data_IF_001441925623
#
_entry.id   IF_001441925623
#
_cell.length_a   1.000
_cell.length_b   1.000
_cell.length_c   1.000
_cell.angle_alpha   90.00
_cell.angle_beta   90.00
_cell.angle_gamma   90.00
#
_symmetry.space_group_name_H-M   'P 1'
#
loop_
_entity.id
_entity.type
_entity.pdbx_description
1 polymer ?
#
# COMPACT_ATOMS: atom_id res chain seq x y z
N UNK A 1 -11.76 -11.24 -17.01
CA UNK A 1 -11.17 -11.17 -15.61
C UNK A 1 -12.61 -11.19 -14.31
N UNK A 2 -12.66 -11.87 -13.80
CA UNK A 2 -13.98 -12.13 -12.91
C UNK A 2 -14.25 -10.96 -11.88
N UNK A 3 -14.91 -10.69 -11.15
CA UNK A 3 -15.37 -9.98 -10.22
C UNK A 3 -14.43 -10.29 -9.27
N UNK A 4 -13.59 -9.04 -9.29
CA UNK A 4 -12.48 -9.16 -7.77
C UNK A 4 -12.91 -8.80 -6.39
N UNK A 5 -13.28 -9.18 -5.18
CA UNK A 5 -13.62 -8.64 -3.95
C UNK A 5 -12.64 -7.49 -3.91
N UNK A 6 -11.37 -7.36 -3.55
CA UNK A 6 -10.66 -6.35 -2.73
C UNK A 6 -9.38 -6.59 -4.44
N UNK A 7 -8.67 -5.74 -4.48
CA UNK A 7 -7.23 -4.92 -4.69
C UNK A 7 -6.13 -4.56 -3.82
N UNK A 8 -5.33 -5.13 -4.29
CA UNK A 8 -3.66 -4.59 -3.75
C UNK A 8 -3.24 -3.96 -4.36
N UNK A 9 -2.28 -2.79 -4.25
CA UNK A 9 -1.22 -2.29 -4.70
C UNK A 9 0.04 -2.45 -4.12
N UNK A 10 1.34 -2.09 -4.49
CA UNK A 10 2.41 -1.96 -3.66
C UNK A 10 3.23 -1.00 -4.64
N UNK A 11 4.47 -0.69 -4.03
CA UNK A 11 5.18 0.28 -4.92
C UNK A 11 5.50 -0.27 -5.96
N UNK A 12 5.80 -1.10 -6.52
CA UNK A 12 6.38 -1.86 -7.87
C UNK A 12 5.08 -1.79 -8.74
N UNK A 13 3.61 -2.39 -8.27
CA UNK A 13 2.72 -1.81 -8.99
C UNK A 13 2.47 -0.85 -9.47
N UNK A 14 2.76 0.55 -8.50
CA UNK A 14 2.01 1.51 -8.47
C UNK A 14 3.06 2.19 -9.42
N UNK A 15 3.95 1.82 -9.54
CA UNK A 15 5.24 2.24 -10.72
C UNK A 15 4.64 1.88 -11.86
N UNK A 16 4.54 0.51 -11.52
CA UNK A 16 4.71 -0.33 -13.19
C UNK A 16 3.21 0.55 -13.95
N UNK A 17 2.05 0.38 -12.84
CA UNK A 17 0.82 1.26 -13.75
C UNK A 17 1.16 2.76 -14.13
N UNK A 18 1.85 3.61 -12.98
CA UNK A 18 2.19 5.12 -13.52
C UNK A 18 3.03 5.42 -14.47
N UNK A 19 3.95 4.49 -14.86
CA UNK A 19 5.12 4.68 -15.75
C UNK A 19 4.28 4.46 -17.10
N UNK A 20 2.50 3.81 -17.49
CA UNK A 20 2.45 4.07 -18.31
C UNK A 20 2.38 5.46 -19.09
N UNK A 21 2.38 5.58 -20.09
CA UNK A 21 1.83 7.01 -20.73
C UNK A 21 0.60 7.74 -20.81
N UNK A 22 -0.89 6.42 -20.60
CA UNK A 22 -1.84 6.40 -20.49
C UNK A 22 -1.80 7.39 -18.69
N UNK A 23 -1.37 7.27 -18.08
CA UNK A 23 -1.12 7.95 -16.90
C UNK A 23 -0.37 9.49 -16.50
N UNK A 24 0.25 9.76 -18.23
CA UNK A 24 0.63 10.72 -17.74
C UNK A 24 0.00 12.25 -17.58
N UNK A 25 -0.94 11.93 -17.57
CA UNK A 25 -2.11 13.56 -17.26
C UNK A 25 -2.61 13.30 -15.73
N UNK A 26 -2.71 12.34 -15.34
CA UNK A 26 -2.80 11.89 -13.91
C UNK A 26 -1.78 11.90 -12.89
N UNK A 27 -0.57 11.62 -13.45
CA UNK A 27 0.69 12.52 -12.63
C UNK A 27 0.66 13.98 -12.91
N UNK A 28 0.74 14.16 -13.41
CA UNK A 28 0.75 15.85 -13.70
C UNK A 28 -0.30 16.71 -12.84
N UNK A 29 -1.32 15.98 -13.04
CA UNK A 29 -2.71 16.59 -11.95
C UNK A 29 -2.21 16.26 -10.67
N UNK A 30 -1.12 15.45 -10.19
CA UNK A 30 -0.90 14.60 -9.01
C UNK A 30 0.10 15.71 -8.41
N UNK A 31 1.01 16.37 -9.71
CA UNK A 31 2.26 17.35 -9.04
C UNK A 31 1.62 18.58 -8.36
N UNK A 32 0.40 18.73 -9.44
CA UNK A 32 -0.35 20.22 -9.25
C UNK A 32 -0.57 20.05 -7.72
N UNK A 33 -1.87 19.25 -7.81
CA UNK A 33 -2.36 18.75 -6.44
C UNK A 33 -1.40 18.70 -4.65
N UNK A 34 -0.14 18.12 -5.25
CA UNK A 34 0.53 18.16 -3.87
C UNK A 34 0.95 19.64 -3.81
N UNK A 35 1.34 20.38 -4.77
CA UNK A 35 1.95 21.83 -4.88
C UNK A 35 0.98 22.73 -4.54
N UNK A 36 -0.01 22.61 -4.64
CA UNK A 36 -1.08 23.54 -3.90
C UNK A 36 -1.27 22.99 -2.07
N UNK A 37 -2.01 21.80 -1.92
CA UNK A 37 -1.51 21.01 -0.82
C UNK A 37 -0.57 21.73 0.50
N UNK A 38 0.48 21.30 -0.29
CA UNK A 38 1.63 21.83 0.43
C UNK A 38 1.72 23.35 0.20
N UNK A 39 0.97 24.42 -0.53
CA UNK A 39 1.07 25.66 -0.23
C UNK A 39 0.19 26.20 0.73
N UNK A 40 -0.73 25.51 0.51
CA UNK A 40 -2.37 26.04 1.49
C UNK A 40 -1.62 25.70 3.23
N UNK A 41 -1.06 25.01 3.39
CA UNK A 41 0.04 25.31 5.03
C UNK A 41 -0.48 23.87 5.60
N UNK A 42 -1.45 23.25 5.63
CA UNK A 42 -2.69 22.47 6.14
C UNK A 42 -1.46 20.73 6.36
N UNK A 43 -0.12 20.67 5.34
CA UNK A 43 0.41 19.33 5.82
C UNK A 43 1.64 20.12 5.86
N UNK A 44 2.35 19.09 6.95
CA UNK A 44 3.83 19.07 6.95
C UNK A 44 4.65 19.67 5.78
N UNK A 45 6.02 19.86 6.08
CA UNK A 45 6.70 20.91 5.47
C UNK A 45 7.35 18.87 4.84
N UNK A 46 7.04 18.64 3.49
CA UNK A 46 7.49 17.24 2.92
C UNK A 46 7.86 17.30 1.01
N UNK A 47 8.72 16.63 0.68
CA UNK A 47 8.79 16.46 -0.68
C UNK A 47 7.81 16.45 -1.65
N UNK A 48 7.33 17.31 -2.69
CA UNK A 48 6.36 17.36 -3.58
C UNK A 48 6.35 16.13 -4.06
N UNK A 49 7.24 15.54 -4.49
CA UNK A 49 7.26 14.11 -5.18
C UNK A 49 6.95 13.29 -4.51
N UNK A 50 7.33 13.00 -3.14
CA UNK A 50 6.82 11.96 -2.25
C UNK A 50 4.97 12.18 -2.23
N UNK A 51 4.27 13.72 -2.17
CA UNK A 51 3.16 13.93 -1.77
C UNK A 51 2.25 13.46 -2.90
N UNK A 52 3.08 13.30 -4.19
CA UNK A 52 2.63 13.80 -5.82
C UNK A 52 2.53 11.86 -5.95
N UNK A 53 3.26 11.13 -5.31
CA UNK A 53 3.35 9.76 -5.41
C UNK A 53 2.29 9.21 -4.42
N UNK A 54 1.82 9.46 -3.62
CA UNK A 54 0.64 9.12 -2.40
C UNK A 54 -0.82 9.89 -3.02
N UNK A 55 -0.78 10.86 -4.02
CA UNK A 55 -1.83 11.46 -4.61
C UNK A 55 -2.17 10.37 -5.64
N UNK A 56 -0.77 10.04 -6.62
CA UNK A 56 -1.16 9.42 -7.63
C UNK A 56 -1.61 8.19 -7.62
N UNK A 57 -1.03 7.62 -6.33
CA UNK A 57 -1.41 5.72 -6.03
C UNK A 57 -2.95 5.90 -5.33
N UNK A 58 -3.28 7.19 -4.77
CA UNK A 58 -4.93 7.25 -4.36
C UNK A 58 -5.87 7.07 -5.39
N UNK A 59 -5.68 7.92 -6.55
CA UNK A 59 -6.07 8.27 -7.80
C UNK A 59 -6.41 6.81 -8.78
N UNK A 60 -5.29 6.12 -8.70
CA UNK A 60 -5.45 4.79 -8.75
C UNK A 60 -6.25 3.69 -8.01
N UNK A 61 -6.20 3.58 -7.20
CA UNK A 61 -7.30 3.02 -6.28
C UNK A 61 -8.35 3.94 -6.63
N UNK A 62 -8.94 4.68 -6.71
CA UNK A 62 -10.31 5.20 -6.82
C UNK A 62 -10.68 4.89 -7.98
N UNK A 63 -9.79 4.76 -9.54
CA UNK A 63 -10.60 4.45 -10.33
C UNK A 63 -10.90 2.93 -10.25
N UNK A 64 -10.24 1.82 -9.41
CA UNK A 64 -10.15 0.73 -9.61
C UNK A 64 -11.97 0.19 -8.45
N UNK A 65 -11.62 1.08 -7.24
CA UNK A 65 -12.96 1.09 -6.09
C UNK A 65 -14.17 0.75 -6.75
N UNK A 66 -14.89 1.12 -7.92
CA UNK A 66 -16.34 0.83 -8.43
C UNK A 66 -16.19 -0.59 -8.86
N UNK A 67 -14.92 -0.86 -9.47
CA UNK A 67 -15.08 -2.51 -10.18
C UNK A 67 -14.81 -3.43 -8.99
N UNK A 68 -14.69 -3.31 -7.74
CA UNK A 68 -14.52 -4.15 -6.84
C UNK A 68 -15.90 -3.80 -5.56
N UNK A 69 -15.93 -5.38 -4.88
CA UNK A 69 -16.96 -4.94 -3.64
C UNK A 69 -16.17 -4.55 -2.38
N UNK A 70 -14.91 -5.22 -2.32
CA UNK A 70 -14.34 -4.93 -0.58
C UNK A 70 -13.33 -3.41 -1.05
N UNK A 71 -12.23 -4.02 -0.34
CA UNK A 71 -11.14 -2.96 0.13
C UNK A 71 -10.37 -2.95 -1.00
N UNK A 72 -9.95 -1.52 -1.28
CA UNK A 72 -8.48 -1.10 -2.08
C UNK A 72 -7.11 -1.17 -0.95
N UNK A 73 -6.43 -1.79 -1.73
CA UNK A 73 -5.12 -1.93 -0.47
C UNK A 73 -4.20 -1.01 -1.21
N UNK A 74 -3.68 -0.44 -0.16
CA UNK A 74 -2.69 0.86 -0.44
C UNK A 74 -1.85 0.84 0.59
N UNK A 75 -0.37 0.50 -0.13
CA UNK A 75 1.32 0.28 0.75
C UNK A 75 1.22 1.89 1.41
N UNK A 76 1.62 2.15 2.87
CA UNK A 76 2.62 3.32 3.05
C UNK A 76 4.39 3.22 2.73
N UNK A 77 4.40 4.45 2.48
CA UNK A 77 6.03 4.55 1.74
C UNK A 77 7.00 3.77 2.43
N UNK A 78 7.89 2.92 1.62
CA UNK A 78 8.38 1.55 2.83
C UNK A 78 9.95 2.65 3.14
N UNK A 79 9.96 3.88 3.09
CA UNK A 79 11.18 4.42 3.56
C UNK A 79 10.99 4.22 5.51
N UNK A 80 9.78 4.59 5.48
CA UNK A 80 9.33 4.67 7.36
C UNK A 80 8.88 3.34 7.71
N UNK A 81 9.56 2.03 6.89
CA UNK A 81 9.26 1.11 7.43
C UNK A 81 9.85 0.80 8.63
N UNK A 82 10.28 1.20 9.17
CA UNK A 82 11.27 1.11 10.74
C UNK A 82 10.93 2.76 11.36
N UNK A 83 10.05 3.56 11.35
CA UNK A 83 9.85 4.31 12.38
C UNK A 83 7.77 4.00 12.56
N UNK A 84 7.73 3.90 13.35
CA UNK A 84 6.24 3.41 14.17
C UNK A 84 5.21 4.88 13.83
N UNK A 85 5.79 6.41 14.55
CA UNK A 85 5.32 7.50 13.85
C UNK A 85 5.18 7.85 12.51
N UNK A 86 6.24 7.98 11.61
CA UNK A 86 6.21 8.06 10.07
C UNK A 86 5.08 7.15 9.36
N UNK A 87 5.40 6.14 10.04
CA UNK A 87 4.55 4.89 8.95
C UNK A 87 3.24 5.06 9.68
N UNK A 88 2.65 5.54 10.56
CA UNK A 88 0.99 6.23 10.83
C UNK A 88 0.35 7.38 10.47
N UNK A 89 1.14 8.78 10.46
CA UNK A 89 1.60 9.87 9.80
C UNK A 89 1.01 9.55 8.53
N UNK A 90 1.79 8.78 7.98
CA UNK A 90 1.90 7.76 6.57
C UNK A 90 0.24 7.58 6.10
N UNK A 91 -0.35 6.72 6.89
CA UNK A 91 -1.47 6.16 6.13
C UNK A 91 -2.18 7.18 7.03
N UNK A 92 -2.44 7.93 8.07
CA UNK A 92 -3.64 8.65 8.17
C UNK A 92 -3.56 9.71 6.72
N UNK A 93 -2.44 9.80 6.49
CA UNK A 93 -2.30 10.92 5.22
C UNK A 93 -2.67 10.20 4.43
N UNK A 94 -2.92 8.96 4.25
CA UNK A 94 -3.24 8.71 2.50
C UNK A 94 -4.85 8.75 2.90
N UNK A 95 -4.99 8.36 4.01
CA UNK A 95 -6.73 8.17 4.31
C UNK A 95 -7.44 9.59 4.14
N UNK A 96 -6.71 10.34 4.54
CA UNK A 96 -7.07 12.00 4.41
C UNK A 96 -7.17 12.23 2.66
N UNK A 97 -5.91 11.77 1.87
CA UNK A 97 -6.10 11.93 0.71
C UNK A 97 -7.33 11.25 -0.27
N UNK A 98 -7.86 10.13 0.23
CA UNK A 98 -9.12 9.91 0.22
C UNK A 98 -10.32 10.50 -0.47
N UNK A 99 -10.38 11.16 1.06
CA UNK A 99 -11.35 11.57 1.49
C UNK A 99 -11.45 13.05 0.73
N UNK A 100 -10.17 13.74 0.47
CA UNK A 100 -9.68 14.78 -0.22
C UNK A 100 -10.25 14.94 -1.93
N UNK A 101 -10.12 13.59 -2.12
CA UNK A 101 -9.73 13.18 -3.86
C UNK A 101 -11.62 12.85 -4.45
N UNK A 102 -12.20 11.88 -3.15
CA UNK A 102 -13.31 11.87 -3.26
C UNK A 102 -14.03 11.74 -1.85
N UNK A 103 -14.82 12.84 -2.13
CA UNK A 103 -15.66 13.16 -0.83
C UNK A 103 -16.77 12.12 -0.55
N UNK A 104 -16.84 12.07 0.82
CA UNK A 104 -17.82 10.13 0.95
C UNK A 104 -17.52 9.07 0.75
N UNK A 105 -16.28 9.37 0.04
CA UNK A 105 -15.77 7.68 -0.72
C UNK A 105 -15.49 6.90 1.51
N UNK A 106 -15.92 6.21 1.19
CA UNK A 106 -16.44 4.99 2.59
C UNK A 106 -14.97 4.37 3.39
N UNK A 107 -14.81 5.12 4.11
CA UNK A 107 -13.37 4.42 4.79
C UNK A 107 -13.22 3.08 5.17
N UNK A 108 -14.33 2.64 5.69
CA UNK A 108 -14.28 0.89 5.50
C UNK A 108 -13.39 0.40 4.69
N UNK A 109 -13.77 0.97 3.32
CA UNK A 109 -13.14 0.26 2.25
C UNK A 109 -11.74 0.40 1.79
N UNK A 110 -10.92 0.96 2.81
CA UNK A 110 -9.57 1.16 2.51
C UNK A 110 -8.51 0.78 3.65
N UNK A 111 -7.84 -0.63 2.82
CA UNK A 111 -6.84 -1.12 3.32
C UNK A 111 -5.20 -0.58 3.96
N UNK A 112 -4.70 -0.27 4.25
CA UNK A 112 -3.42 0.14 5.17
C UNK A 112 -2.58 -0.94 4.66
N UNK A 113 -1.70 -1.17 3.83
CA UNK A 113 -0.57 -2.40 3.34
C UNK A 113 0.92 -1.92 4.61
N UNK A 114 1.28 -2.26 5.38
CA UNK A 114 1.96 -1.99 6.06
C UNK A 114 3.63 -3.25 6.14
N UNK A 115 4.47 -3.43 5.48
CA UNK A 115 5.63 -4.06 6.23
C UNK A 115 5.76 -4.38 7.13
N UNK A 116 6.10 -5.88 6.99
CA UNK A 116 6.10 -6.45 9.23
C UNK A 116 7.39 -6.64 9.59
N UNK A 117 7.38 -5.22 9.86
CA UNK A 117 8.80 -4.89 10.67
C UNK A 117 7.85 -4.78 12.01
N UNK A 118 8.77 -4.37 12.78
CA UNK A 118 8.78 -4.50 15.06
C UNK A 118 7.96 -2.92 14.80
N UNK A 119 7.89 -1.90 14.06
CA UNK A 119 7.70 -0.81 14.00
C UNK A 119 6.31 -1.03 13.27
N UNK A 120 6.03 -1.16 12.13
CA UNK A 120 5.39 -1.59 11.19
C UNK A 120 4.17 -2.10 11.78
N UNK A 121 4.43 -3.28 12.69
CA UNK A 121 3.66 -3.97 13.03
C UNK A 121 2.80 -3.16 14.67
N UNK A 122 3.45 -2.49 15.10
CA UNK A 122 3.31 -1.09 16.52
C UNK A 122 2.44 -0.18 15.46
N UNK A 123 2.97 0.37 14.22
CA UNK A 123 1.77 1.12 13.71
C UNK A 123 0.42 0.64 13.37
N UNK A 124 0.87 -0.59 12.90
CA UNK A 124 -0.76 -1.83 12.35
C UNK A 124 -1.58 -2.15 13.79
N UNK A 125 -1.09 -1.63 15.33
CA UNK A 125 -2.01 -2.28 16.19
C UNK A 125 -2.61 -0.52 16.47
N UNK A 126 -1.89 0.15 16.28
CA UNK A 126 -2.51 1.90 16.53
C UNK A 126 -3.44 2.42 15.85
N UNK A 127 -3.65 1.73 14.32
CA UNK A 127 -4.49 1.88 13.21
C UNK A 127 -5.75 1.01 13.42
N UNK A 128 -5.52 -0.31 13.60
CA UNK A 128 -6.38 -1.19 13.97
C UNK A 128 -7.46 -0.77 15.06
N UNK A 129 -6.67 -0.20 15.67
CA UNK A 129 -7.40 0.22 17.17
C UNK A 129 -8.04 1.66 17.34
N UNK A 130 -8.24 2.18 15.85
CA UNK A 130 -8.55 3.21 15.41
C UNK A 130 -9.40 3.57 14.52
N UNK A 131 -9.76 1.97 14.51
CA UNK A 131 -10.75 1.40 13.37
C UNK A 131 -10.23 1.52 11.98
N UNK A 132 -8.68 1.86 11.26
CA UNK A 132 -8.73 1.66 10.54
C UNK A 132 -7.88 0.21 9.84
N UNK A 133 -8.56 -0.05 8.93
CA UNK A 133 -7.99 -1.96 8.62
C UNK A 133 -6.43 -1.81 7.53
N UNK A 134 -5.48 -2.82 8.31
CA UNK A 134 -4.14 -2.52 8.30
C UNK A 134 -4.04 -4.21 7.25
N UNK A 135 -3.18 -3.86 6.11
CA UNK A 135 -2.71 -5.38 6.08
C UNK A 135 -1.47 -5.86 6.16
N UNK A 136 -0.48 -5.86 7.15
CA UNK A 136 0.68 -6.74 7.35
C UNK A 136 1.87 -7.50 5.67
N UNK A 137 2.10 -6.67 5.27
CA UNK A 137 2.96 -7.19 3.82
C UNK A 137 4.37 -7.61 3.85
N UNK A 138 5.07 -8.07 3.31
CA UNK A 138 6.87 -8.55 3.97
C UNK A 138 7.02 -9.59 4.23
N UNK A 139 5.77 -10.17 4.78
CA UNK A 139 6.05 -11.51 5.76
C UNK A 139 6.40 -12.64 5.09
N UNK A 140 7.31 -12.87 5.83
CA UNK A 140 8.23 -14.36 5.57
C UNK A 140 8.14 -15.40 6.79
N UNK A 141 8.14 -14.73 7.88
CA UNK A 141 8.37 -15.82 8.75
C UNK A 141 6.98 -16.22 9.94
N UNK A 142 6.97 -17.31 10.44
CA UNK A 142 5.50 -17.40 11.17
C UNK A 142 5.64 -16.32 12.69
N UNK A 143 6.63 -16.19 13.26
CA UNK A 143 6.68 -14.86 13.84
C UNK A 143 6.25 -13.55 13.48
N UNK A 144 6.60 -13.20 12.57
CA UNK A 144 5.71 -12.15 11.87
C UNK A 144 4.26 -12.40 11.61
N UNK A 145 3.70 -13.76 11.23
CA UNK A 145 2.24 -13.46 10.62
C UNK A 145 1.53 -13.40 12.24
N UNK A 146 2.36 -14.49 13.27
CA UNK A 146 1.45 -14.25 14.76
C UNK A 146 1.30 -12.88 15.59
N UNK A 147 2.76 -12.07 15.45
CA UNK A 147 2.52 -11.00 15.42
C UNK A 147 1.59 -10.02 14.89
N UNK A 148 1.12 -9.87 13.38
CA UNK A 148 0.40 -9.02 12.70
C UNK A 148 -1.09 -9.74 13.37
N UNK A 149 -1.59 -11.17 13.56
CA UNK A 149 -2.55 -11.61 14.44
C UNK A 149 -2.53 -11.01 15.91
N UNK A 150 -1.64 -10.48 16.47
CA UNK A 150 -1.75 -10.27 17.75
C UNK A 150 -2.14 -8.90 17.80
N UNK A 151 -1.41 -7.85 16.90
CA UNK A 151 -1.86 -6.49 17.12
C UNK A 151 -3.33 -6.55 15.67
N UNK A 152 -3.90 -7.54 15.68
CA UNK A 152 -5.28 -7.51 15.13
C UNK A 152 -5.30 -6.95 14.22
N UNK A 153 -4.15 -7.07 12.94
CA UNK A 153 -4.43 -6.53 11.27
C UNK A 153 -5.51 -7.60 10.59
N UNK A 154 -6.10 -6.30 9.86
CA UNK A 154 -7.15 -7.30 9.21
C UNK A 154 -7.24 -8.17 7.86
N UNK A 155 -5.49 -8.13 7.37
CA UNK A 155 -4.91 -8.72 6.64
C UNK A 155 -3.51 -9.23 6.69
N UNK A 156 -3.33 -10.59 6.13
CA UNK A 156 -1.70 -10.87 5.95
C UNK A 156 -1.46 -10.93 5.05
N UNK A 157 -0.48 -10.86 4.06
CA UNK A 157 -0.05 -10.92 2.30
C UNK A 157 1.52 -11.55 2.99
N UNK A 158 1.66 -13.11 3.16
CA UNK A 158 2.82 -13.64 3.02
C UNK A 158 3.36 -14.05 1.99
N UNK A 159 4.83 -13.82 1.91
CA UNK A 159 5.34 -13.54 0.58
C UNK A 159 5.89 -15.79 0.28
N UNK A 160 5.07 -16.38 -0.50
CA UNK A 160 5.41 -17.60 -0.97
C UNK A 160 6.53 -17.71 -1.87
N UNK A 161 7.09 -16.70 -2.53
CA UNK A 161 7.97 -16.88 -3.87
C UNK A 161 9.39 -15.79 -3.11
N UNK A 162 10.83 -16.18 -3.08
CA UNK A 162 11.62 -15.29 -2.69
C UNK A 162 11.55 -14.51 -4.30
N UNK A 163 11.80 -13.23 -4.05
CA UNK A 163 11.76 -11.98 -4.68
C UNK A 163 12.61 -12.46 -6.17
N UNK A 164 13.35 -12.83 -6.73
CA UNK A 164 14.23 -13.51 -7.48
C UNK A 164 13.68 -13.84 -8.59
N UNK A 165 12.25 -14.64 -8.69
CA UNK A 165 11.39 -15.49 -8.92
C UNK A 165 10.86 -14.26 -9.95
N UNK A 166 10.63 -13.00 -10.00
CA UNK A 166 9.99 -12.11 -10.67
C UNK A 166 11.49 -11.24 -11.74
N UNK A 167 12.62 -11.30 -10.99
CA UNK A 167 13.76 -10.50 -11.93
C UNK A 167 14.92 -11.64 -12.24
N UNK A 168 14.91 -12.74 -11.97
CA UNK A 168 15.85 -13.62 -12.79
C UNK A 168 15.52 -14.60 -13.41
N UNK A 169 15.58 -14.40 -15.03
CA UNK A 169 14.98 -15.66 -15.78
C UNK A 169 15.25 -16.59 -15.60
N UNK A 170 14.63 -17.63 -15.62
CA UNK A 170 14.93 -19.22 -15.41
C UNK A 170 15.01 -19.70 -13.68
N UNK A 171 14.65 -18.58 -12.78
CA UNK A 171 15.33 -19.16 -11.64
C UNK A 171 13.66 -19.53 -10.80
N UNK A 172 13.71 -20.71 -10.58
CA UNK A 172 12.73 -21.52 -9.54
C UNK A 172 13.17 -21.70 -8.12
N UNK A 173 12.30 -21.31 -7.86
CA UNK A 173 12.23 -21.56 -5.98
C UNK A 173 12.73 -22.66 -5.20
N UNK A 174 12.37 -23.39 -6.09
CA UNK A 174 12.73 -25.24 -5.77
C UNK A 174 12.37 -25.93 -6.78
N UNK A 175 13.31 -27.07 -7.05
CA UNK A 175 13.10 -27.94 -8.10
C UNK A 175 12.75 -29.17 -7.36
N UNK A 176 11.52 -29.25 -6.48
CA UNK A 176 11.06 -29.95 -5.29
C UNK A 176 10.32 -31.18 -5.47
N UNK A 177 10.25 -31.66 -7.11
CA UNK A 177 9.72 -32.97 -7.72
C UNK A 177 10.24 -33.47 -8.78
N UNK A 178 12.01 -33.32 -9.21
CA UNK A 178 12.12 -33.42 -10.47
C UNK A 178 13.14 -34.17 -10.06
N UNK A 179 13.74 -35.19 -8.71
CA UNK A 179 15.18 -36.01 -9.24
C UNK A 179 14.08 -37.72 -7.98
N UNK A 180 13.69 -38.17 -8.79
CA UNK A 180 13.15 -39.32 -7.85
C UNK A 180 12.52 -40.16 -9.62
N UNK A 181 13.79 -40.34 -9.89
CA UNK A 181 13.66 -41.41 -11.20
C UNK A 181 15.22 -42.36 -11.34
#
# INVERSE_FOLDING_TARGET
MGPFHDCTSNQAIAYGELSKPEHGELLSASVSEAKQLLAGGRLPSMPVSELAVEIAMVKLALKIAPHISGHVHIQTNPYYSYSTDQTVINALRIVQLFQHLQPGFDRSRICIKIPSTWEGMMACRTLEQAGIHTLATTLFTLTQAVLAAEVGCTYVAPYVNQLKVHFEPGYILYPLFQQQE
#
